data_IF_627453884731
#
_entry.id   IF_627453884731
#
_cell.length_a   1.000
_cell.length_b   1.000
_cell.length_c   1.000
_cell.angle_alpha   90.00
_cell.angle_beta   90.00
_cell.angle_gamma   90.00
#
_symmetry.space_group_name_H-M   'P 1'
#
loop_
_entity.id
_entity.type
_entity.pdbx_description
1 polymer ?
#
# COMPACT_ATOMS: atom_id res chain seq x y z
N UNK A 1 29.79 -0.75 -6.27
CA UNK A 1 29.42 -0.79 -4.47
C UNK A 1 28.28 -1.95 -4.20
N UNK A 2 28.42 -2.22 -3.61
CA UNK A 2 28.04 -4.51 -3.50
C UNK A 2 27.60 -3.86 -2.02
N UNK A 3 26.03 -4.19 -1.94
CA UNK A 3 25.13 -3.81 -0.64
C UNK A 3 25.71 -5.44 -0.21
N UNK A 4 25.66 -5.51 1.75
CA UNK A 4 25.00 -6.59 2.02
C UNK A 4 23.67 -6.73 2.36
N UNK A 5 23.56 -7.87 2.80
CA UNK A 5 21.88 -7.83 2.94
C UNK A 5 21.50 -7.36 4.89
N UNK A 6 22.47 -7.17 5.58
CA UNK A 6 22.69 -5.81 6.36
C UNK A 6 22.37 -5.04 6.27
N UNK A 7 23.23 -4.16 5.44
CA UNK A 7 22.98 -3.08 4.95
C UNK A 7 21.48 -2.69 3.68
N UNK A 8 21.47 -3.84 2.96
CA UNK A 8 19.76 -3.17 2.84
C UNK A 8 18.78 -3.25 3.71
N UNK A 9 19.00 -4.54 4.95
CA UNK A 9 17.43 -4.51 5.80
C UNK A 9 17.77 -3.04 6.96
N UNK A 10 19.11 -2.72 7.06
CA UNK A 10 19.20 -0.93 8.31
C UNK A 10 18.83 0.06 6.63
N UNK A 11 18.82 -0.50 5.73
CA UNK A 11 18.15 0.85 5.26
C UNK A 11 16.59 0.86 4.78
N UNK A 12 15.89 -0.12 4.39
CA UNK A 12 14.62 -0.27 4.40
C UNK A 12 14.12 -0.28 6.11
N UNK A 13 14.45 -0.39 6.80
CA UNK A 13 14.50 -0.07 8.36
C UNK A 13 14.14 1.35 8.51
N UNK A 14 15.18 1.90 7.45
CA UNK A 14 15.17 3.35 8.16
C UNK A 14 13.94 3.85 7.06
N UNK A 15 13.73 4.02 5.57
CA UNK A 15 13.03 3.90 4.64
C UNK A 15 11.85 4.14 5.04
N UNK A 16 11.27 3.21 5.36
CA UNK A 16 9.97 2.31 5.79
C UNK A 16 9.21 3.17 6.37
N UNK A 17 9.78 3.64 7.59
CA UNK A 17 9.56 4.97 8.36
C UNK A 17 8.55 5.97 8.18
N UNK A 18 8.92 6.34 6.94
CA UNK A 18 8.81 7.23 5.90
C UNK A 18 6.26 7.10 5.14
N UNK A 19 7.23 5.72 5.01
CA UNK A 19 5.79 5.18 3.85
C UNK A 19 4.56 4.86 4.97
N UNK A 20 4.98 4.04 6.24
CA UNK A 20 3.95 4.15 7.41
C UNK A 20 3.70 5.41 7.81
N UNK A 21 4.35 6.52 7.84
CA UNK A 21 3.67 7.94 8.99
C UNK A 21 2.94 8.47 7.53
N UNK A 22 3.33 8.42 6.30
CA UNK A 22 2.62 8.82 5.31
C UNK A 22 1.32 8.31 5.33
N UNK A 23 1.29 7.24 5.14
CA UNK A 23 -0.33 5.98 5.28
C UNK A 23 -1.29 6.65 6.74
N UNK A 24 -0.48 6.61 7.88
CA UNK A 24 -1.11 7.05 9.15
C UNK A 24 -1.53 8.32 8.84
N UNK A 25 -0.73 9.31 8.56
CA UNK A 25 -1.48 10.84 8.26
C UNK A 25 -2.72 10.95 7.17
N UNK A 26 -2.34 10.13 6.41
CA UNK A 26 -3.69 9.78 5.17
C UNK A 26 -4.57 9.63 5.88
N UNK A 27 -4.96 8.73 6.40
CA UNK A 27 -6.00 7.65 7.18
C UNK A 27 -6.38 9.16 8.54
N UNK A 28 -5.82 9.25 8.70
CA UNK A 28 -5.88 10.16 10.41
C UNK A 28 -6.54 9.30 11.21
N UNK A 29 -8.34 9.41 11.73
CA UNK A 29 -8.59 9.19 12.72
C UNK A 29 -10.14 7.48 12.05
N UNK A 30 -9.79 7.35 10.79
CA UNK A 30 -10.51 6.63 9.55
C UNK A 30 -10.57 5.21 10.73
N UNK A 31 -11.45 4.22 10.91
CA UNK A 31 -11.66 3.04 11.26
C UNK A 31 -10.21 2.41 10.72
N UNK A 32 -9.38 1.47 11.19
CA UNK A 32 -8.59 1.01 10.27
C UNK A 32 -8.17 -0.21 10.92
N UNK A 33 -7.81 -1.43 10.11
CA UNK A 33 -7.34 -3.01 10.72
C UNK A 33 -6.28 -3.07 10.58
N UNK A 34 -5.25 -3.59 11.71
CA UNK A 34 -3.95 -3.96 11.54
C UNK A 34 -3.78 -4.32 9.98
N UNK A 35 -4.41 -5.08 9.40
CA UNK A 35 -4.01 -5.77 8.20
C UNK A 35 -4.54 -4.95 7.10
N UNK A 36 -5.64 -3.86 7.13
CA UNK A 36 -5.81 -2.72 6.39
C UNK A 36 -4.81 -1.62 6.10
N UNK A 37 -3.98 -1.47 7.74
CA UNK A 37 -3.07 -0.56 7.69
C UNK A 37 -1.86 -1.43 7.05
N UNK A 38 -1.46 -2.35 7.12
CA UNK A 38 -0.07 -3.22 6.72
C UNK A 38 -0.39 -3.61 4.70
N UNK A 39 -1.28 -3.43 4.42
CA UNK A 39 -1.86 -3.49 3.01
C UNK A 39 -1.80 -2.25 2.49
N UNK A 40 -2.18 -1.42 2.84
CA UNK A 40 -2.21 0.13 2.88
C UNK A 40 -0.55 0.99 2.39
N UNK A 41 0.04 0.54 3.43
CA UNK A 41 1.80 0.69 4.32
C UNK A 41 2.51 -0.66 2.35
N UNK A 42 1.93 -1.28 2.23
CA UNK A 42 2.89 -2.04 0.70
C UNK A 42 2.43 -1.60 -0.39
N UNK A 43 0.92 -1.07 -0.58
CA UNK A 43 0.54 0.00 -1.45
C UNK A 43 1.24 0.89 -1.91
N UNK A 44 1.51 1.75 -0.74
CA UNK A 44 2.26 3.06 -0.65
C UNK A 44 3.70 2.90 -1.28
N UNK A 45 4.64 2.11 -0.47
CA UNK A 45 5.64 1.43 -0.66
C UNK A 45 5.88 1.52 -2.53
N UNK A 46 5.07 0.75 -3.06
CA UNK A 46 5.39 0.88 -4.28
C UNK A 46 4.66 1.97 -5.27
N UNK A 47 3.35 2.30 -4.56
CA UNK A 47 2.88 3.29 -5.70
C UNK A 47 3.10 5.08 -5.08
N UNK A 48 3.72 5.68 -4.59
CA UNK A 48 3.63 6.69 -4.00
C UNK A 48 2.20 7.55 -3.49
N UNK A 49 1.38 7.37 -3.81
CA UNK A 49 -0.27 7.11 -4.28
C UNK A 49 -1.15 7.37 -2.95
N UNK A 50 -0.71 6.74 -1.93
CA UNK A 50 -2.11 6.86 -0.56
C UNK A 50 -2.90 8.07 -0.67
N UNK A 51 -2.20 9.34 -0.50
CA UNK A 51 -2.43 10.91 -0.09
C UNK A 51 -3.58 11.33 -1.27
N UNK A 52 -3.91 10.77 -2.87
CA UNK A 52 -4.30 10.80 -3.94
C UNK A 52 -5.22 9.74 -4.57
N UNK A 53 -5.01 8.48 -4.13
CA UNK A 53 -5.38 7.33 -4.66
C UNK A 53 -7.29 7.34 -4.22
N UNK A 54 -7.80 7.01 -5.22
CA UNK A 54 -9.38 6.72 -4.44
C UNK A 54 -10.07 5.58 -3.48
N UNK A 55 -9.28 4.86 -4.18
CA UNK A 55 -8.58 4.03 -2.62
C UNK A 55 -8.92 4.33 -0.94
N UNK A 56 -7.77 5.38 -0.68
CA UNK A 56 -7.74 6.02 0.43
C UNK A 56 -8.89 6.89 0.69
N UNK A 57 -9.63 7.76 -0.39
CA UNK A 57 -11.02 8.44 0.27
C UNK A 57 -12.15 7.41 0.32
N UNK A 58 -12.34 5.89 -0.06
CA UNK A 58 -12.78 4.94 -0.15
C UNK A 58 -12.74 4.54 1.58
N UNK A 59 -11.75 4.47 1.68
CA UNK A 59 -11.38 3.67 3.01
C UNK A 59 -11.86 4.39 4.55
N UNK A 60 -11.47 5.99 3.96
CA UNK A 60 -11.62 6.98 5.09
C UNK A 60 -13.32 7.03 5.20
N UNK A 61 -13.92 6.98 4.01
CA UNK A 61 -15.57 6.90 3.57
C UNK A 61 -16.35 5.27 5.00
N UNK A 62 -15.59 4.65 5.30
CA UNK A 62 -15.75 3.20 5.49
C UNK A 62 -16.36 2.12 4.51
N UNK A 63 -16.08 2.90 3.32
CA UNK A 63 -16.32 1.50 1.89
C UNK A 63 -14.98 0.94 1.88
N UNK A 64 -15.24 -0.24 2.91
CA UNK A 64 -13.65 -0.96 2.13
C UNK A 64 -13.98 -2.24 1.56
N UNK A 65 -15.18 -2.62 1.20
CA UNK A 65 -15.14 -3.71 -0.21
C UNK A 65 -15.15 -2.44 -1.56
N UNK A 66 -15.03 -1.68 -1.77
CA UNK A 66 -14.74 -0.57 -2.69
C UNK A 66 -13.10 0.03 -2.58
N UNK A 67 -12.96 0.43 -1.35
CA UNK A 67 -11.38 0.44 -1.14
C UNK A 67 -10.73 -0.86 -1.95
N UNK A 68 -11.09 -1.88 -1.17
CA UNK A 68 -10.40 -3.20 -1.45
C UNK A 68 -10.15 -3.56 -3.27
N UNK A 69 -11.49 -3.16 -3.56
CA UNK A 69 -11.39 -3.16 -5.30
C UNK A 69 -10.64 -2.33 -5.98
N UNK A 70 -10.48 -1.33 -5.39
CA UNK A 70 -9.54 -0.12 -5.95
C UNK A 70 -8.32 -0.49 -6.08
N UNK A 71 -7.59 -0.74 -4.80
CA UNK A 71 -5.95 -2.04 -4.81
C UNK A 71 -5.90 -2.43 -6.59
N UNK A 72 -6.41 -3.41 -7.05
CA UNK A 72 -6.26 -4.20 -8.31
C UNK A 72 -6.10 -2.69 -9.49
N UNK A 73 -6.86 -1.77 -9.02
CA UNK A 73 -6.63 -0.99 -10.38
C UNK A 73 -4.93 -0.38 -10.87
N UNK A 74 -3.99 -0.72 -9.57
CA UNK A 74 -2.96 0.11 -9.58
C UNK A 74 -1.54 -1.06 -10.30
N UNK A 75 -1.92 -1.47 -11.38
CA UNK A 75 -1.24 -2.71 -12.27
C UNK A 75 -0.01 -2.11 -13.27
N UNK A 76 -0.48 -0.50 -13.96
CA UNK A 76 -0.36 0.02 -14.93
C UNK A 76 1.63 0.24 -14.63
N UNK A 77 2.74 0.01 -15.61
CA UNK A 77 3.50 0.99 -15.40
C UNK A 77 3.97 1.12 -17.15
N UNK A 78 4.42 2.87 -17.37
CA UNK A 78 4.41 3.32 -18.14
C UNK A 78 2.90 3.30 -19.68
N UNK A 79 2.06 3.06 -18.82
CA UNK A 79 0.92 3.00 -19.48
C UNK A 79 0.47 1.37 -19.83
N UNK A 80 1.89 0.65 -19.34
CA UNK A 80 1.04 -1.30 -20.13
C UNK A 80 1.07 -1.71 -18.44
N UNK A 81 0.10 -2.61 -18.37
CA UNK A 81 -0.38 -3.85 -17.36
C UNK A 81 0.65 -4.59 -17.36
N UNK A 82 1.50 -4.61 -16.20
CA UNK A 82 2.47 -5.25 -15.60
C UNK A 82 1.54 -6.81 -14.69
N UNK A 83 2.72 -7.87 -15.11
CA UNK A 83 1.87 -9.40 -14.31
C UNK A 83 2.16 -9.42 -12.95
N UNK A 84 3.57 -9.02 -12.70
CA UNK A 84 3.66 -8.92 -11.27
C UNK A 84 3.51 -7.76 -10.67
N UNK A 85 2.85 -6.95 -11.38
CA UNK A 85 1.55 -5.60 -10.55
C UNK A 85 0.26 -6.35 -9.94
N UNK A 86 -0.24 -6.84 -10.60
CA UNK A 86 -1.14 -7.61 -10.70
C UNK A 86 -1.48 -8.49 -9.53
N UNK A 87 -0.60 -9.67 -9.78
CA UNK A 87 0.43 -10.41 -8.75
C UNK A 87 -0.08 -9.75 -7.17
N UNK A 88 1.35 -8.90 -6.71
CA UNK A 88 1.15 -8.33 -5.76
C UNK A 88 -0.07 -7.12 -5.30
N UNK A 89 -1.20 -6.33 -6.18
CA UNK A 89 -1.87 -6.08 -5.89
C UNK A 89 -3.21 -6.81 -5.21
N UNK A 90 -3.20 -8.36 -6.01
CA UNK A 90 -4.23 -9.18 -5.45
C UNK A 90 -3.64 -9.51 -3.87
N UNK A 91 -2.21 -9.91 -3.97
CA UNK A 91 -2.13 -10.02 -2.23
C UNK A 91 -2.19 -9.03 -1.38
N UNK A 92 -2.36 -7.87 -2.13
CA UNK A 92 -2.31 -6.86 -1.19
C UNK A 92 -4.05 -6.32 -1.14
N UNK A 93 -4.78 -6.75 -1.66
CA UNK A 93 -6.14 -6.75 -1.53
C UNK A 93 -6.79 -7.54 -0.73
N UNK A 94 -5.95 -9.08 -0.64
CA UNK A 94 -6.28 -10.49 0.20
C UNK A 94 -6.42 -9.93 1.51
N UNK A 95 -4.45 -9.21 1.87
CA UNK A 95 -4.17 -9.03 3.25
C UNK A 95 -4.97 -8.13 3.80
N UNK A 96 -5.68 -6.53 2.81
CA UNK A 96 -6.37 -5.80 3.24
C UNK A 96 -8.22 -5.90 3.43
N UNK A 97 -8.80 -7.49 3.17
CA UNK A 97 -9.95 -8.27 3.34
C UNK A 97 -9.79 -9.03 3.95
N UNK A 98 -8.49 -9.39 5.12
CA UNK A 98 -8.85 -10.24 6.46
C UNK A 98 -9.43 -8.90 7.50
N UNK A 99 -10.21 -10.38 8.41
CA UNK A 99 -11.36 -9.64 9.54
C UNK A 99 -10.59 -9.84 10.33
#
# INVERSE_FOLDING_TARGET
MIWTQAECDARFDRDIVRYVEEVAAALGDAPTTRDQFDALVSYHYNTGAIGRATLTRLHKAGRFAEAQAEVGKWIYNDGRPMDGLRIRRNDEAALYGLI
#
